data_IF_041685621601
#
_entry.id   IF_041685621601
#
_cell.length_a   1.000
_cell.length_b   1.000
_cell.length_c   1.000
_cell.angle_alpha   90.00
_cell.angle_beta   90.00
_cell.angle_gamma   90.00
#
_symmetry.space_group_name_H-M   'P 1'
#
loop_
_entity.id
_entity.type
_entity.pdbx_description
1 polymer ?
#
# COMPACT_ATOMS: atom_id res chain seq x y z
N UNK A 1 -13.46 7.06 5.72
CA UNK A 1 -12.33 6.77 6.75
C UNK A 1 -11.15 6.49 5.82
N UNK A 2 -10.21 6.93 5.68
CA UNK A 2 -9.23 6.70 4.73
C UNK A 2 -8.20 5.54 5.44
N UNK A 3 -8.04 4.60 5.03
CA UNK A 3 -6.93 3.95 5.87
C UNK A 3 -5.65 4.27 5.86
N UNK A 4 -5.58 5.39 6.53
CA UNK A 4 -3.98 6.05 7.27
C UNK A 4 -3.48 5.04 8.30
N UNK A 5 -2.37 4.11 7.37
CA UNK A 5 -1.41 3.20 7.68
C UNK A 5 -0.85 3.94 9.44
N UNK A 6 -0.38 5.35 9.15
CA UNK A 6 0.26 5.65 10.14
C UNK A 6 -0.56 6.49 10.88
N UNK A 7 -1.19 6.74 12.22
CA UNK A 7 -1.90 7.74 13.28
C UNK A 7 -1.13 8.61 13.94
N UNK A 8 -1.88 9.58 13.59
CA UNK A 8 -1.09 11.08 14.54
C UNK A 8 -0.46 10.66 15.83
N UNK A 9 -0.60 9.42 16.45
CA UNK A 9 -0.19 9.00 17.74
C UNK A 9 0.77 8.56 17.57
N UNK A 10 0.84 7.44 16.35
CA UNK A 10 2.19 7.00 16.43
C UNK A 10 3.44 8.11 15.59
N UNK A 11 2.61 9.21 14.17
CA UNK A 11 3.88 9.92 14.12
C UNK A 11 4.49 10.38 15.38
N UNK A 12 3.36 10.96 16.70
CA UNK A 12 4.33 11.43 17.44
C UNK A 12 4.90 11.09 18.22
N UNK A 13 4.90 9.63 18.14
CA UNK A 13 5.99 8.52 19.36
C UNK A 13 7.23 8.54 18.18
N UNK A 14 6.97 8.18 16.87
CA UNK A 14 8.80 8.38 15.67
C UNK A 14 9.12 9.82 16.63
N UNK A 15 8.43 11.07 16.35
CA UNK A 15 9.06 12.37 16.41
C UNK A 15 9.98 12.10 17.99
N UNK A 16 9.07 11.64 19.03
CA UNK A 16 10.12 11.64 20.35
C UNK A 16 10.62 11.04 20.66
N UNK A 17 11.12 10.17 19.94
CA UNK A 17 12.30 8.87 19.50
C UNK A 17 13.19 9.41 19.39
N UNK A 18 14.36 9.08 20.26
CA UNK A 18 15.85 9.85 19.97
C UNK A 18 16.45 8.52 19.04
N UNK A 19 16.21 9.21 17.64
CA UNK A 19 16.22 8.92 16.35
C UNK A 19 16.70 10.38 15.33
N UNK A 20 17.69 9.78 14.21
CA UNK A 20 18.30 10.50 13.30
C UNK A 20 16.99 11.03 12.36
N UNK A 21 17.03 12.16 11.34
CA UNK A 21 15.41 12.08 10.60
C UNK A 21 15.46 11.35 9.47
N UNK A 22 17.02 10.54 8.86
CA UNK A 22 16.57 9.18 8.01
C UNK A 22 15.29 7.64 8.62
N UNK A 23 16.47 7.74 9.79
CA UNK A 23 15.86 6.28 10.88
C UNK A 23 14.59 7.24 11.09
N UNK A 24 13.71 7.74 11.24
CA UNK A 24 12.57 8.75 11.54
C UNK A 24 11.08 8.20 10.31
N UNK A 25 12.13 8.82 9.64
CA UNK A 25 11.24 8.20 8.11
C UNK A 25 11.04 6.53 7.77
N UNK A 26 12.08 6.34 7.83
CA UNK A 26 12.07 4.48 7.97
C UNK A 26 11.62 3.77 8.80
N UNK A 27 11.55 4.57 10.29
CA UNK A 27 10.43 4.11 10.98
C UNK A 27 8.89 3.99 10.53
N UNK A 28 9.12 5.39 10.29
CA UNK A 28 6.86 5.77 9.69
C UNK A 28 6.48 4.83 8.29
N UNK A 29 7.65 4.54 7.77
CA UNK A 29 7.36 3.61 6.63
C UNK A 29 7.02 2.18 6.82
N UNK A 30 8.39 1.55 7.89
CA UNK A 30 8.21 0.63 8.47
C UNK A 30 6.45 -0.06 9.05
N UNK A 31 6.26 0.85 10.09
CA UNK A 31 5.07 0.67 10.76
C UNK A 31 3.49 0.81 9.69
N UNK A 32 3.83 1.84 8.80
CA UNK A 32 2.93 1.83 8.02
C UNK A 32 2.51 0.49 6.84
N UNK A 33 4.12 -0.14 6.16
CA UNK A 33 4.25 -1.42 5.52
C UNK A 33 3.77 -2.48 6.66
N UNK A 34 4.21 -2.36 8.02
CA UNK A 34 3.20 -3.29 8.51
C UNK A 34 1.94 -3.99 8.72
N UNK A 35 1.47 -2.35 8.88
CA UNK A 35 -0.21 -2.75 9.18
C UNK A 35 -0.92 -3.07 7.62
N UNK A 36 -0.36 -2.74 6.78
CA UNK A 36 -0.63 -3.06 5.46
C UNK A 36 -0.53 -4.41 4.84
N UNK A 37 0.17 -4.89 5.73
CA UNK A 37 0.92 -6.70 5.67
C UNK A 37 -0.07 -7.56 6.34
N UNK A 38 -0.29 -6.85 7.62
CA UNK A 38 -1.22 -7.25 8.61
C UNK A 38 -2.71 -7.39 7.63
N UNK A 39 -3.27 -6.17 7.12
CA UNK A 39 -4.47 -6.05 6.00
C UNK A 39 -4.71 -6.97 5.57
N UNK A 40 -3.55 -7.43 3.99
CA UNK A 40 -3.44 -8.28 2.76
C UNK A 40 -3.66 -9.20 3.66
N UNK A 41 -2.80 -10.06 4.72
CA UNK A 41 -2.93 -11.20 5.44
C UNK A 41 -4.29 -11.90 5.64
N UNK A 42 -4.78 -10.98 6.10
CA UNK A 42 -6.76 -10.79 6.60
C UNK A 42 -7.66 -10.74 5.14
N UNK A 43 -7.30 -10.16 4.41
CA UNK A 43 -7.85 -10.31 3.51
C UNK A 43 -7.80 -11.64 2.59
N UNK A 44 -6.71 -11.84 2.60
CA UNK A 44 -6.11 -13.46 1.89
C UNK A 44 -6.41 -14.69 3.03
N UNK A 45 -6.97 -14.22 3.75
CA UNK A 45 -7.15 -15.59 5.05
C UNK A 45 -6.16 -16.25 5.50
N UNK A 46 -5.30 -15.52 5.57
CA UNK A 46 -3.93 -16.34 5.84
C UNK A 46 -2.87 -15.76 6.78
N UNK A 47 -2.19 -16.40 7.38
CA UNK A 47 -1.25 -15.37 8.51
C UNK A 47 -0.37 -14.45 7.79
N UNK A 48 0.21 -13.14 8.64
CA UNK A 48 1.38 -12.69 7.69
C UNK A 48 2.27 -13.01 7.43
N UNK A 49 2.57 -14.62 8.29
CA UNK A 49 4.29 -15.56 8.22
C UNK A 49 4.23 -16.25 7.03
N UNK A 50 2.92 -16.18 6.62
CA UNK A 50 2.53 -17.38 5.44
C UNK A 50 2.57 -16.39 4.01
N UNK A 51 2.61 -15.06 3.91
CA UNK A 51 2.42 -13.84 3.00
C UNK A 51 3.42 -14.64 2.16
N UNK A 52 3.48 -14.71 1.03
CA UNK A 52 4.47 -14.99 -0.30
C UNK A 52 4.61 -13.55 -1.41
N UNK A 53 6.15 -13.67 -1.83
CA UNK A 53 6.32 -12.15 -2.34
C UNK A 53 4.93 -11.80 -3.47
N UNK A 54 4.62 -13.35 -4.22
CA UNK A 54 3.74 -13.58 -5.27
C UNK A 54 1.81 -12.90 -4.80
N UNK A 55 2.07 -13.46 -3.68
CA UNK A 55 0.90 -12.76 -2.84
C UNK A 55 0.51 -11.62 -2.92
N UNK A 56 1.72 -11.06 -2.14
CA UNK A 56 1.52 -9.65 -1.95
C UNK A 56 1.46 -8.80 -3.56
N UNK A 57 2.46 -9.31 -4.71
CA UNK A 57 2.50 -8.62 -5.77
C UNK A 57 0.86 -8.71 -6.12
N UNK A 58 0.35 -9.69 -6.73
CA UNK A 58 -1.06 -10.29 -6.99
C UNK A 58 -2.07 -9.43 -6.24
N UNK A 59 -1.82 -9.05 -4.99
CA UNK A 59 -3.22 -8.67 -4.21
C UNK A 59 -2.92 -6.96 -4.32
N UNK A 60 -1.38 -6.57 -4.64
CA UNK A 60 -1.72 -5.16 -5.38
C UNK A 60 -1.91 -5.19 -6.68
N UNK A 61 -1.66 -5.78 -7.75
CA UNK A 61 -2.30 -5.75 -8.94
C UNK A 61 -4.06 -5.88 -8.73
N UNK A 62 -4.44 -6.55 -8.15
CA UNK A 62 -5.99 -6.40 -8.13
C UNK A 62 -6.67 -5.60 -7.17
N UNK A 63 -5.93 -4.63 -6.72
CA UNK A 63 -6.12 -3.55 -5.55
C UNK A 63 -6.37 -2.51 -7.08
N UNK A 64 -4.72 -2.03 -7.42
CA UNK A 64 -4.85 -1.76 -8.54
C UNK A 64 -5.65 -1.56 -9.52
N UNK A 65 -6.27 -2.67 -9.94
CA UNK A 65 -6.92 -3.11 -10.86
C UNK A 65 -8.69 -2.59 -10.23
N UNK A 66 -9.00 -2.45 -8.93
CA UNK A 66 -9.90 -1.76 -8.84
C UNK A 66 -10.56 -0.53 -8.70
N UNK A 67 -9.19 0.01 -8.40
CA UNK A 67 -9.50 1.56 -8.86
C UNK A 67 -9.29 1.78 -10.28
N UNK A 68 -9.16 1.04 -10.90
CA UNK A 68 -9.18 1.49 -12.58
C UNK A 68 -10.57 1.51 -13.32
N UNK A 69 -10.98 0.33 -12.11
CA UNK A 69 -12.49 -0.03 -12.93
C UNK A 69 -13.15 0.74 -12.50
N UNK A 70 -13.66 0.74 -10.39
CA UNK A 70 -14.46 1.21 -10.20
C UNK A 70 -14.17 2.55 -9.06
N UNK A 71 -13.00 3.02 -10.18
CA UNK A 71 -12.50 4.40 -8.93
C UNK A 71 -11.91 4.52 -7.75
N UNK A 72 -11.38 5.37 -7.28
CA UNK A 72 -9.86 5.48 -5.99
C UNK A 72 -10.52 5.18 -5.05
N UNK A 73 -11.77 4.93 -4.47
CA UNK A 73 -12.35 4.72 -3.59
C UNK A 73 -12.66 3.78 -3.14
N UNK A 74 -12.68 2.64 -4.47
CA UNK A 74 -13.10 1.17 -4.24
C UNK A 74 -11.94 0.48 -4.17
N UNK A 75 -10.54 1.17 -4.06
CA UNK A 75 -8.90 0.42 -3.73
C UNK A 75 -9.09 0.96 -2.24
N UNK A 76 -7.98 0.02 -1.74
CA UNK A 76 -7.35 0.18 -0.50
C UNK A 76 -6.43 1.17 -0.14
N UNK A 77 -5.61 0.94 -1.60
CA UNK A 77 -4.40 2.36 -1.44
C UNK A 77 -5.35 3.34 -2.54
N UNK A 78 -5.61 4.11 -1.83
CA UNK A 78 -6.00 5.24 -2.71
C UNK A 78 -5.86 6.44 -2.96
N UNK A 79 -4.42 6.00 -3.28
CA UNK A 79 -3.34 6.50 -3.79
C UNK A 79 -3.66 7.23 -5.34
N UNK A 80 -4.14 8.47 -5.52
CA UNK A 80 -4.37 9.58 -7.10
C UNK A 80 -3.08 9.02 -7.43
N UNK A 81 -3.49 8.08 -8.26
CA UNK A 81 -2.36 8.47 -9.93
C UNK A 81 -2.79 9.94 -10.63
N UNK A 82 -2.29 10.79 -10.12
CA UNK A 82 -2.07 12.37 -11.04
C UNK A 82 -2.49 11.56 -12.24
N UNK A 83 -1.42 10.84 -13.07
CA UNK A 83 -1.11 10.47 -14.27
C UNK A 83 -1.08 9.28 -14.68
N UNK A 84 -2.24 8.99 -15.52
CA UNK A 84 -2.01 7.83 -15.91
C UNK A 84 -1.01 6.86 -16.97
N UNK A 85 0.00 7.91 -16.89
CA UNK A 85 1.70 7.44 -17.42
C UNK A 85 2.15 6.39 -17.00
N UNK A 86 2.04 5.91 -15.28
CA UNK A 86 2.90 5.19 -14.76
C UNK A 86 2.15 3.63 -15.11
N UNK A 87 1.49 3.23 -15.60
CA UNK A 87 0.97 1.94 -16.28
C UNK A 87 2.08 1.25 -17.39
N UNK A 88 3.11 0.32 -16.79
CA UNK A 88 3.79 -0.57 -17.81
C UNK A 88 2.66 -0.09 -18.98
N UNK A 89 3.84 0.19 -20.29
CA UNK A 89 3.19 0.30 -21.59
C UNK A 89 2.65 -1.11 -22.47
N UNK A 90 3.04 -2.26 -21.84
CA UNK A 90 2.81 -3.18 -22.21
C UNK A 90 1.46 -4.15 -22.15
N UNK A 91 0.49 -3.59 -21.23
CA UNK A 91 -0.65 -4.14 -21.15
C UNK A 91 -2.12 -3.12 -21.89
N UNK A 92 -1.23 -1.90 -22.80
CA UNK A 92 -2.51 -1.62 -24.12
C UNK A 92 -2.69 -2.41 -24.95
N UNK A 93 -3.63 -2.89 -25.18
CA UNK A 93 -4.56 -3.26 -26.68
C UNK A 93 -3.95 -2.78 -27.44
N UNK A 94 -3.18 -3.58 -28.10
CA UNK A 94 -2.29 -2.89 -29.58
C UNK A 94 -3.71 -2.95 -30.48
N UNK A 95 -4.01 -1.46 -30.77
CA UNK A 95 -5.03 -1.15 -31.89
C UNK A 95 -4.82 -2.25 -33.21
N UNK A 96 -5.94 -2.59 -33.73
CA UNK A 96 -5.93 -2.93 -34.88
C UNK A 96 -5.79 -2.53 -36.09
#
# INVERSE_FOLDING_TARGET
MLPQFLTAEESAAVDAALLTTPEKFLTRLTISTGKLLIYIAKDLNISVEALTNEQIIAWFEADSKRKQTEGVEASVLKWEAQDLTDLPTEDLPKEK
#
